data_IF_822909449368
#
_entry.id   IF_822909449368
#
_cell.length_a   1.000
_cell.length_b   1.000
_cell.length_c   1.000
_cell.angle_alpha   90.00
_cell.angle_beta   90.00
_cell.angle_gamma   90.00
#
_symmetry.space_group_name_H-M   'P 1'
#
loop_
_entity.id
_entity.type
_entity.pdbx_description
1 polymer ?
#
# COMPACT_ATOMS: atom_id res chain seq x y z
N UNK A 1 3.22 -21.24 12.79
CA UNK A 1 1.50 -21.67 12.95
C UNK A 1 0.75 -21.82 11.30
N UNK A 2 0.21 -23.14 11.15
CA UNK A 2 -0.99 -22.68 10.19
C UNK A 2 -2.24 -22.14 10.01
N UNK A 3 -2.50 -20.91 9.14
CA UNK A 3 -3.34 -20.38 8.97
C UNK A 3 -4.44 -20.90 7.76
N UNK A 4 -5.91 -20.61 8.48
CA UNK A 4 -6.60 -21.05 7.10
C UNK A 4 -7.02 -19.75 6.69
N UNK A 5 -6.44 -19.64 5.53
CA UNK A 5 -6.95 -18.36 4.57
C UNK A 5 -8.56 -17.69 4.56
N UNK A 6 -8.91 -16.79 5.00
CA UNK A 6 -10.45 -16.03 5.11
C UNK A 6 -10.42 -15.38 4.12
N UNK A 7 -9.54 -14.31 3.41
CA UNK A 7 -9.39 -13.97 2.15
C UNK A 7 -7.95 -13.74 2.01
N UNK A 8 -7.41 -13.30 0.69
CA UNK A 8 -6.29 -12.52 0.32
C UNK A 8 -6.39 -11.45 -1.02
N UNK A 9 -6.07 -10.44 -0.66
CA UNK A 9 -6.08 -9.13 -1.92
C UNK A 9 -5.08 -9.34 -2.57
N UNK A 10 -5.47 -8.80 -4.10
CA UNK A 10 -4.66 -8.76 -4.92
C UNK A 10 -4.19 -7.51 -5.64
N UNK A 11 -2.83 -7.87 -5.08
CA UNK A 11 -1.90 -6.14 -5.42
C UNK A 11 -1.94 -6.34 -6.39
N UNK A 12 -1.62 -4.71 -6.85
CA UNK A 12 -0.85 -4.33 -8.40
C UNK A 12 0.73 -5.12 -8.53
N UNK A 13 1.01 -5.09 -7.33
CA UNK A 13 2.97 -5.62 -7.56
C UNK A 13 2.64 -7.55 -7.89
N UNK A 14 1.43 -8.16 -7.32
CA UNK A 14 1.20 -9.40 -7.79
C UNK A 14 0.97 -9.32 -9.54
N UNK A 15 0.14 -8.44 -9.82
CA UNK A 15 -0.25 -8.64 -11.39
C UNK A 15 0.89 -7.99 -12.29
N UNK A 16 1.67 -7.40 -11.94
CA UNK A 16 2.96 -6.97 -12.80
C UNK A 16 4.20 -8.28 -12.37
N UNK A 17 3.90 -8.98 -11.33
CA UNK A 17 4.63 -10.28 -11.20
C UNK A 17 4.77 -11.07 -12.22
N UNK A 18 3.24 -11.43 -11.95
CA UNK A 18 2.40 -12.58 -13.02
C UNK A 18 2.58 -11.91 -14.63
N UNK A 19 2.82 -11.26 -15.31
CA UNK A 19 3.07 -9.96 -16.08
C UNK A 19 4.36 -10.93 -16.70
N UNK A 20 5.64 -11.07 -15.57
CA UNK A 20 6.97 -11.23 -15.91
C UNK A 20 7.60 -9.76 -16.24
N UNK A 21 6.96 -8.80 -15.32
CA UNK A 21 8.36 -7.21 -15.36
C UNK A 21 8.94 -7.72 -14.54
N UNK A 22 10.17 -6.95 -14.95
CA UNK A 22 11.71 -7.20 -15.14
C UNK A 22 11.72 -6.53 -13.69
N UNK A 23 11.31 -5.88 -12.80
CA UNK A 23 11.68 -5.27 -11.89
C UNK A 23 11.14 -6.56 -10.35
N UNK A 24 10.77 -7.70 -10.91
CA UNK A 24 10.78 -8.80 -10.21
C UNK A 24 11.06 -9.78 -10.44
N UNK A 25 11.36 -9.96 -11.98
CA UNK A 25 12.47 -11.25 -12.86
C UNK A 25 13.61 -10.90 -13.33
N UNK A 26 14.21 -9.91 -13.03
CA UNK A 26 15.27 -9.34 -12.83
C UNK A 26 15.59 -8.91 -14.52
N UNK A 27 17.01 -8.63 -14.74
CA UNK A 27 17.10 -7.73 -16.34
C UNK A 27 18.73 -7.98 -16.09
N UNK A 28 19.53 -7.37 -17.26
CA UNK A 28 20.63 -7.21 -17.08
C UNK A 28 21.31 -6.00 -16.07
N UNK A 29 21.88 -6.27 -15.59
CA UNK A 29 22.70 -5.93 -14.50
C UNK A 29 21.37 -5.43 -12.92
N UNK A 30 20.02 -6.48 -13.28
CA UNK A 30 19.30 -6.08 -11.85
C UNK A 30 19.26 -7.83 -11.28
N UNK A 31 19.59 -8.12 -10.25
CA UNK A 31 19.03 -9.72 -10.18
C UNK A 31 17.24 -9.65 -10.08
N UNK A 32 17.26 -11.20 -10.07
CA UNK A 32 15.92 -11.94 -9.85
C UNK A 32 15.38 -11.42 -8.23
N UNK A 33 13.93 -11.26 -8.23
CA UNK A 33 13.65 -10.80 -6.92
C UNK A 33 13.11 -12.26 -6.92
N UNK A 34 11.89 -12.99 -7.32
CA UNK A 34 11.17 -14.14 -7.27
C UNK A 34 12.19 -14.92 -7.19
N UNK A 35 11.55 -16.10 -6.18
CA UNK A 35 12.43 -16.89 -6.32
C UNK A 35 11.56 -18.15 -6.04
N UNK A 36 11.49 -18.48 -7.65
CA UNK A 36 10.05 -19.94 -7.44
C UNK A 36 10.53 -21.46 -7.29
N UNK A 37 9.74 -22.34 -6.96
CA UNK A 37 8.18 -22.36 -7.30
C UNK A 37 7.79 -21.46 -5.35
N UNK A 38 6.87 -20.72 -5.49
CA UNK A 38 6.40 -20.00 -4.60
C UNK A 38 4.43 -20.02 -5.00
N UNK A 39 4.00 -19.92 -3.78
CA UNK A 39 2.25 -19.43 -3.82
C UNK A 39 2.46 -17.89 -3.75
N UNK A 40 1.58 -16.99 -4.55
CA UNK A 40 1.65 -15.69 -4.05
C UNK A 40 0.73 -15.15 -3.17
N UNK A 41 0.80 -13.77 -3.32
CA UNK A 41 -0.30 -13.03 -2.19
C UNK A 41 0.23 -12.53 -1.05
N UNK A 42 0.34 -11.06 -0.57
CA UNK A 42 0.68 -11.09 0.77
C UNK A 42 -0.15 -10.27 1.69
N UNK A 43 -1.55 -9.72 1.05
CA UNK A 43 -2.45 -9.10 1.71
C UNK A 43 -3.64 -10.17 2.09
N UNK A 44 -3.39 -10.63 3.52
CA UNK A 44 -4.28 -11.62 3.55
C UNK A 44 -4.46 -12.23 4.79
N UNK A 45 -5.50 -12.36 5.46
CA UNK A 45 -5.81 -12.22 6.39
C UNK A 45 -6.80 -14.18 7.07
N UNK A 46 -6.35 -14.65 8.27
CA UNK A 46 -6.77 -16.39 8.28
C UNK A 46 -6.74 -16.44 9.66
N UNK A 47 -7.15 -17.53 9.68
CA UNK A 47 -7.23 -18.31 11.42
C UNK A 47 -6.46 -19.60 11.51
N UNK A 48 -6.03 -19.15 12.68
CA UNK A 48 -5.15 -20.32 13.07
C UNK A 48 -5.99 -21.31 13.27
N UNK A 49 -5.26 -22.98 12.88
CA UNK A 49 -5.30 -23.82 12.22
C UNK A 49 -4.57 -25.49 12.90
N UNK A 50 -3.26 -24.51 13.34
CA UNK A 50 -2.51 -25.15 13.83
C UNK A 50 -0.84 -24.05 14.55
N UNK A 51 -0.85 -24.68 15.67
CA UNK A 51 -0.21 -24.28 16.39
C UNK A 51 1.36 -25.19 16.48
N UNK A 52 2.48 -24.92 16.19
CA UNK A 52 4.19 -25.31 16.21
C UNK A 52 4.44 -25.12 17.68
N UNK A 53 5.16 -26.23 18.04
CA UNK A 53 5.42 -26.22 19.74
C UNK A 53 6.81 -24.86 19.86
N UNK A 54 7.29 -24.59 18.65
CA UNK A 54 8.02 -23.32 19.28
C UNK A 54 7.58 -22.04 18.58
N UNK A 55 6.32 -22.08 18.52
CA UNK A 55 5.99 -20.67 18.32
C UNK A 55 5.54 -19.25 19.26
N UNK A 56 6.16 -18.25 19.50
CA UNK A 56 6.21 -17.44 20.08
C UNK A 56 4.53 -16.89 20.67
N UNK A 57 3.92 -16.56 21.91
CA UNK A 57 3.16 -15.75 21.93
C UNK A 57 1.98 -16.68 22.66
N UNK A 58 0.60 -15.44 23.06
CA UNK A 58 -0.26 -16.81 23.70
C UNK A 58 -1.53 -16.86 22.61
N UNK A 59 -0.92 -17.17 21.31
CA UNK A 59 -2.10 -17.48 20.39
C UNK A 59 -2.50 -19.09 20.21
N UNK A 60 -3.95 -18.93 19.99
CA UNK A 60 -4.76 -19.90 20.76
C UNK A 60 -5.60 -20.45 18.86
N UNK A 61 -5.96 -21.30 18.70
CA UNK A 61 -6.76 -21.88 17.64
C UNK A 61 -8.38 -21.27 17.65
N UNK A 62 -8.19 -21.03 16.02
CA UNK A 62 -9.62 -19.70 16.22
C UNK A 62 -9.17 -18.31 15.86
N UNK A 63 -8.00 -18.32 16.17
CA UNK A 63 -7.22 -16.58 16.23
C UNK A 63 -6.79 -16.10 15.15
N UNK A 64 -7.78 -14.80 14.43
CA UNK A 64 -7.79 -14.29 13.19
C UNK A 64 -6.11 -13.39 13.21
N UNK A 65 -5.76 -13.61 12.20
CA UNK A 65 -4.32 -13.07 12.07
C UNK A 65 -4.24 -12.48 10.27
N UNK A 66 -3.38 -11.50 11.02
CA UNK A 66 -3.30 -10.54 9.58
C UNK A 66 -1.40 -10.14 9.99
N UNK A 67 -0.45 -10.88 9.17
CA UNK A 67 0.79 -10.74 9.23
C UNK A 67 1.54 -9.41 8.59
N UNK A 68 2.64 -9.03 9.17
CA UNK A 68 3.35 -8.39 8.19
C UNK A 68 3.88 -9.06 6.54
N UNK A 69 3.95 -8.61 5.82
CA UNK A 69 4.47 -8.79 4.21
C UNK A 69 5.86 -9.24 4.65
N UNK A 70 6.44 -9.12 5.57
CA UNK A 70 7.77 -8.95 5.44
C UNK A 70 8.34 -10.25 6.36
N UNK A 71 9.31 -10.99 6.14
CA UNK A 71 9.79 -11.86 7.35
C UNK A 71 11.23 -11.50 7.69
N UNK A 72 11.40 -10.63 8.36
CA UNK A 72 12.73 -10.83 8.88
C UNK A 72 13.43 -11.42 9.26
N UNK A 73 15.05 -11.45 8.93
CA UNK A 73 15.94 -12.79 8.87
C UNK A 73 16.23 -12.08 10.43
N UNK A 74 16.14 -11.09 11.41
CA UNK A 74 16.32 -11.00 12.70
C UNK A 74 17.97 -10.45 13.08
N UNK A 75 19.08 -10.97 12.02
CA UNK A 75 20.31 -11.01 12.47
C UNK A 75 20.90 -9.68 11.85
N UNK A 76 20.38 -9.27 10.72
CA UNK A 76 20.81 -8.06 9.83
C UNK A 76 21.76 -6.85 10.44
N UNK A 77 21.91 -5.83 9.84
CA UNK A 77 21.87 -4.22 10.31
C UNK A 77 20.50 -3.73 10.55
N UNK A 78 19.80 -4.11 10.01
CA UNK A 78 18.37 -3.26 9.87
C UNK A 78 17.63 -3.92 11.03
N UNK A 79 17.40 -5.30 10.87
CA UNK A 79 17.03 -5.68 11.66
C UNK A 79 17.37 -5.91 13.26
N UNK A 80 18.60 -5.53 13.46
CA UNK A 80 19.06 -5.58 14.72
C UNK A 80 18.84 -3.96 15.35
N UNK A 81 18.66 -3.18 14.74
CA UNK A 81 18.40 -1.52 15.01
C UNK A 81 17.01 -1.07 14.48
N UNK A 82 16.34 -2.23 14.77
CA UNK A 82 14.61 -1.97 14.84
C UNK A 82 13.96 -1.39 13.25
N UNK A 83 14.34 -2.21 12.52
CA UNK A 83 14.57 -1.28 11.28
C UNK A 83 14.16 -2.66 10.29
N UNK A 84 13.71 -3.48 10.57
CA UNK A 84 12.85 -4.95 10.49
C UNK A 84 12.73 -4.57 8.61
N UNK A 85 11.86 -4.10 8.36
CA UNK A 85 11.04 -4.05 7.37
C UNK A 85 12.08 -3.37 5.97
N UNK A 86 13.57 -3.31 6.07
CA UNK A 86 14.26 -2.62 5.53
C UNK A 86 15.17 -3.70 5.30
N UNK A 87 14.99 -4.67 5.64
CA UNK A 87 15.91 -6.76 5.99
C UNK A 87 16.11 -6.82 4.98
N UNK A 88 17.58 -6.88 4.51
CA UNK A 88 18.63 -7.01 3.84
C UNK A 88 18.33 -8.50 3.16
N UNK A 89 18.02 -9.39 3.92
CA UNK A 89 17.07 -10.75 2.62
C UNK A 89 16.11 -10.72 2.04
N UNK A 90 15.72 -9.33 2.93
CA UNK A 90 13.91 -8.87 2.03
C UNK A 90 12.93 -10.16 1.67
N UNK A 91 12.65 -11.07 2.56
CA UNK A 91 11.19 -12.19 2.27
C UNK A 91 10.24 -11.60 2.98
N UNK A 92 9.87 -11.47 1.52
CA UNK A 92 8.04 -10.80 1.76
C UNK A 92 7.26 -12.43 1.08
N UNK A 93 5.42 -12.39 1.92
CA UNK A 93 5.51 -13.16 1.44
C UNK A 93 4.77 -12.91 0.00
N UNK A 94 4.72 -14.58 -0.09
CA UNK A 94 4.33 -14.84 -1.78
C UNK A 94 5.23 -13.97 -3.29
N UNK A 95 6.70 -13.78 -2.85
CA UNK A 95 7.20 -13.79 -4.02
C UNK A 95 8.82 -14.52 -3.52
N UNK A 96 8.52 -15.09 -2.36
CA UNK A 96 9.95 -16.06 -2.16
C UNK A 96 10.00 -17.49 -1.73
N UNK A 97 10.29 -18.76 -2.11
CA UNK A 97 10.02 -19.74 -2.15
C UNK A 97 9.61 -20.40 -0.90
N UNK A 98 10.34 -19.97 0.20
CA UNK A 98 10.68 -20.43 1.65
C UNK A 98 8.90 -19.72 2.28
N UNK A 99 8.47 -18.70 2.11
CA UNK A 99 7.50 -17.70 2.20
C UNK A 99 6.70 -17.53 1.66
N UNK A 100 5.32 -18.19 1.27
CA UNK A 100 4.77 -18.34 0.03
C UNK A 100 3.43 -17.67 1.01
N UNK A 101 2.77 -17.08 -0.05
CA UNK A 101 1.56 -15.97 0.52
C UNK A 101 -0.05 -16.99 0.86
N UNK A 102 -0.80 -16.20 0.66
CA UNK A 102 -2.17 -16.05 1.20
C UNK A 102 -3.05 -17.12 -0.26
N UNK A 103 -2.56 -16.83 -1.22
CA UNK A 103 -3.60 -17.54 -2.72
C UNK A 103 -3.38 -18.98 -2.25
N UNK A 104 -4.14 -19.23 -1.21
CA UNK A 104 -4.09 -20.73 -1.36
C UNK A 104 -5.32 -20.89 0.20
N UNK A 105 -5.50 -21.88 0.11
CA UNK A 105 -6.34 -22.73 1.28
C UNK A 105 -5.74 -22.41 2.25
N UNK A 106 -5.03 -22.48 2.70
CA UNK A 106 -4.05 -22.72 3.91
C UNK A 106 -2.60 -22.02 3.81
N UNK A 107 -1.72 -21.40 4.69
CA UNK A 107 -0.88 -20.78 4.56
C UNK A 107 0.06 -20.68 5.97
N UNK A 108 1.54 -21.02 5.56
CA UNK A 108 2.26 -21.49 7.03
C UNK A 108 3.11 -20.25 7.61
N UNK A 109 2.73 -19.40 8.72
CA UNK A 109 3.62 -18.64 9.48
C UNK A 109 4.79 -19.18 9.60
N UNK A 110 6.15 -18.75 9.20
CA UNK A 110 7.63 -19.02 9.80
C UNK A 110 7.14 -18.42 11.54
N UNK A 111 8.47 -18.88 12.01
CA UNK A 111 8.48 -18.74 13.13
C UNK A 111 9.52 -17.09 13.55
N UNK A 112 9.81 -16.17 12.65
CA UNK A 112 10.05 -14.69 12.20
C UNK A 112 8.97 -14.00 11.50
N UNK A 113 7.75 -14.63 11.20
CA UNK A 113 6.89 -13.66 11.04
C UNK A 113 6.00 -12.72 11.95
N UNK A 114 5.47 -11.65 11.79
CA UNK A 114 5.00 -10.49 12.58
C UNK A 114 3.45 -10.78 12.52
N UNK A 115 2.88 -11.36 13.03
CA UNK A 115 1.48 -11.34 13.09
C UNK A 115 0.69 -10.88 14.19
N UNK A 116 -0.52 -10.22 13.64
CA UNK A 116 -1.58 -9.20 14.40
C UNK A 116 -2.64 -9.90 14.38
N UNK A 117 -2.99 -9.42 15.80
CA UNK A 117 -4.63 -10.05 16.38
C UNK A 117 -6.08 -9.19 15.03
N UNK A 118 -6.61 -9.72 14.69
CA UNK A 118 -7.86 -9.55 14.04
C UNK A 118 -8.86 -9.80 14.34
N UNK A 119 -9.74 -8.68 14.99
CA UNK A 119 -11.25 -8.92 15.72
C UNK A 119 -11.99 -9.67 15.43
N UNK A 120 -12.71 -10.42 15.59
CA UNK A 120 -13.13 -12.00 15.05
C UNK A 120 -14.82 -11.38 14.22
N UNK A 121 -14.75 -10.20 15.03
CA UNK A 121 -16.11 -9.33 14.32
C UNK A 121 -15.90 -8.68 13.12
N UNK A 122 -14.96 -8.22 12.81
CA UNK A 122 -14.49 -7.62 12.20
C UNK A 122 -14.96 -8.05 10.32
N UNK A 123 -15.35 -7.38 9.63
CA UNK A 123 -16.00 -7.97 8.63
C UNK A 123 -14.91 -8.54 7.25
N UNK A 124 -14.61 -9.09 6.76
CA UNK A 124 -13.46 -9.89 5.55
C UNK A 124 -13.33 -8.56 4.45
N UNK A 125 -14.45 -8.22 4.27
CA UNK A 125 -13.93 -6.62 3.48
C UNK A 125 -13.02 -5.83 3.93
N UNK A 126 -13.25 -5.07 5.11
CA UNK A 126 -11.99 -4.39 6.17
C UNK A 126 -10.95 -5.08 6.43
N UNK A 127 -11.31 -6.50 6.51
CA UNK A 127 -9.75 -7.07 7.61
C UNK A 127 -8.68 -7.34 5.95
N UNK A 128 -9.45 -7.54 5.54
CA UNK A 128 -8.68 -7.67 3.82
C UNK A 128 -7.88 -6.38 3.19
N UNK A 129 -8.63 -5.17 4.08
CA UNK A 129 -7.48 -3.86 3.69
C UNK A 129 -6.18 -3.12 4.41
N UNK A 130 -6.18 -4.26 5.54
CA UNK A 130 -5.47 -4.30 6.94
C UNK A 130 -4.13 -3.69 6.52
N UNK A 131 -2.92 -4.89 5.53
CA UNK A 131 -2.01 -4.60 4.99
C UNK A 131 -2.18 -3.46 4.29
N UNK A 132 -2.71 -3.30 3.15
CA UNK A 132 -2.64 -2.14 2.35
C UNK A 132 -2.60 -0.80 2.87
N UNK A 133 -3.61 -0.82 4.07
CA UNK A 133 -4.12 0.33 4.44
C UNK A 133 -2.82 0.90 5.40
N UNK A 134 -2.01 0.01 6.07
CA UNK A 134 -1.03 -0.20 6.89
C UNK A 134 0.50 0.43 6.10
N UNK A 135 0.21 0.04 4.54
CA UNK A 135 1.44 0.71 3.55
C UNK A 135 0.97 2.50 3.47
N UNK A 136 -0.53 2.60 3.53
CA UNK A 136 -0.91 4.03 3.42
C UNK A 136 -0.72 4.31 4.62
N UNK A 137 -0.88 4.45 5.71
CA UNK A 137 -0.55 4.56 6.99
C UNK A 137 1.00 4.96 6.93
N UNK A 138 1.58 4.04 6.97
CA UNK A 138 3.18 4.59 6.96
C UNK A 138 3.43 5.17 5.74
N UNK A 139 3.34 5.62 4.89
CA UNK A 139 3.45 6.98 3.55
C UNK A 139 2.69 8.17 4.75
N UNK A 140 2.00 8.30 5.31
CA UNK A 140 1.59 9.70 5.59
C UNK A 140 2.40 10.08 7.11
N UNK A 141 2.46 8.49 7.62
CA UNK A 141 3.40 8.97 8.94
C UNK A 141 5.18 9.58 8.71
N UNK A 142 5.27 8.84 7.40
CA UNK A 142 6.70 9.66 6.91
C UNK A 142 6.56 10.81 6.10
N UNK A 143 5.46 11.36 5.99
CA UNK A 143 5.21 12.66 5.48
C UNK A 143 5.47 13.69 6.09
N UNK A 144 5.36 12.94 7.97
CA UNK A 144 5.34 13.85 8.73
C UNK A 144 4.15 15.25 8.61
N UNK A 145 3.16 14.69 8.66
CA UNK A 145 1.87 16.00 7.85
C UNK A 145 1.73 17.03 9.51
N UNK A 146 1.61 18.33 9.13
CA UNK A 146 1.52 19.33 10.02
C UNK A 146 0.20 20.03 10.12
N UNK A 147 -0.61 20.37 10.63
CA UNK A 147 -1.95 21.03 10.42
C UNK A 147 -2.02 22.46 9.87
N UNK A 148 -1.06 23.05 9.61
CA UNK A 148 -0.65 24.14 8.35
C UNK A 148 -0.26 23.47 7.13
N UNK A 149 -0.35 22.61 6.85
CA UNK A 149 0.32 22.38 5.43
C UNK A 149 -1.11 21.76 4.68
N UNK A 150 -0.05 22.34 3.42
CA UNK A 150 -1.24 22.13 2.15
C UNK A 150 -0.31 20.85 1.36
N UNK A 151 -1.29 19.87 1.22
CA UNK A 151 -0.66 18.80 0.92
C UNK A 151 -1.79 18.02 -0.43
N UNK A 152 -0.51 17.54 -1.28
CA UNK A 152 -0.94 17.17 -2.35
C UNK A 152 -0.81 15.51 -3.05
N UNK A 153 -1.82 14.69 -2.94
CA UNK A 153 -1.69 13.20 -3.27
C UNK A 153 -2.02 12.86 -4.50
N UNK A 154 -1.05 12.37 -5.26
CA UNK A 154 -1.18 12.18 -6.81
C UNK A 154 -1.52 10.47 -6.59
N UNK A 155 -2.98 10.14 -7.03
CA UNK A 155 -3.26 8.68 -7.05
C UNK A 155 -4.38 8.18 -6.30
N UNK A 156 -5.08 7.59 -6.60
CA UNK A 156 -6.32 7.09 -5.86
C UNK A 156 -7.12 5.70 -5.88
N UNK A 157 -5.68 5.04 -6.20
CA UNK A 157 -6.19 3.61 -5.87
C UNK A 157 -6.27 2.88 -4.92
N UNK A 158 -6.80 1.62 -4.58
CA UNK A 158 -6.85 1.61 -2.84
C UNK A 158 -6.10 1.74 -1.84
N UNK A 159 -4.56 2.03 -2.21
CA UNK A 159 -3.57 2.01 -1.24
C UNK A 159 -4.21 3.89 -0.99
N UNK A 160 -3.88 4.71 -2.22
CA UNK A 160 -4.30 5.79 -1.87
C UNK A 160 -5.61 6.24 -1.34
N UNK A 161 -6.31 5.98 -1.38
CA UNK A 161 -7.73 6.04 -0.53
C UNK A 161 -7.22 5.65 0.91
N UNK A 162 -6.42 4.65 1.37
CA UNK A 162 -6.08 4.43 2.52
C UNK A 162 -5.75 5.29 3.09
N UNK A 163 -4.21 6.44 2.20
CA UNK A 163 -3.86 7.28 2.10
C UNK A 163 -4.69 8.57 2.76
N UNK A 164 -5.69 8.84 1.85
CA UNK A 164 -6.31 10.03 2.01
C UNK A 164 -7.35 9.62 3.88
N UNK A 165 -7.80 8.40 4.24
CA UNK A 165 -8.15 8.33 5.06
C UNK A 165 -7.27 9.14 6.20
N UNK A 166 -6.22 8.64 5.87
CA UNK A 166 -5.04 8.48 7.03
C UNK A 166 -4.62 10.38 7.14
N UNK A 167 -4.44 10.49 5.90
CA UNK A 167 -4.25 12.08 5.88
C UNK A 167 -4.95 13.00 6.25
N UNK A 168 -6.89 12.44 6.11
CA UNK A 168 -7.67 13.18 7.02
C UNK A 168 -7.37 13.24 8.32
N UNK A 169 -6.72 12.13 9.11
CA UNK A 169 -6.51 12.21 10.65
C UNK A 169 -5.35 12.64 11.15
N UNK A 170 -4.40 13.23 10.50
CA UNK A 170 -3.17 13.97 10.51
C UNK A 170 -3.97 15.45 10.32
N UNK A 171 -5.12 15.70 9.94
CA UNK A 171 -5.79 17.17 9.60
C UNK A 171 -5.03 17.92 9.32
N UNK A 172 -4.67 17.94 8.13
CA UNK A 172 -3.93 19.41 7.14
C UNK A 172 -4.66 20.25 6.86
N UNK A 173 -4.16 21.40 6.83
CA UNK A 173 -4.79 22.58 6.27
C UNK A 173 -6.09 22.40 5.16
N UNK A 174 -5.09 22.26 4.25
CA UNK A 174 -6.10 21.79 2.90
C UNK A 174 -5.80 20.40 2.34
N UNK A 175 -6.19 18.95 2.22
CA UNK A 175 -5.92 18.13 1.66
C UNK A 175 -6.23 18.14 0.02
N UNK A 176 -5.30 17.99 -1.16
CA UNK A 176 -5.97 17.79 -2.40
C UNK A 176 -5.23 16.43 -3.30
N UNK A 177 -6.22 16.31 -4.03
CA UNK A 177 -5.93 14.48 -4.01
C UNK A 177 -6.53 14.83 -5.89
N UNK A 178 -5.26 14.09 -6.22
CA UNK A 178 -4.95 13.93 -8.13
C UNK A 178 -5.28 12.71 -8.30
N UNK A 179 -6.33 12.20 -9.43
CA UNK A 179 -6.56 11.45 -10.54
C UNK A 179 -7.07 11.09 -11.43
N UNK A 180 -7.12 10.28 -12.55
CA UNK A 180 -7.44 10.69 -14.11
C UNK A 180 -8.66 10.33 -13.53
N UNK A 181 -9.14 9.34 -13.00
CA UNK A 181 -10.54 8.85 -12.70
C UNK A 181 -11.65 9.54 -11.96
N UNK A 182 -12.82 10.01 -12.70
CA UNK A 182 -13.65 10.91 -11.86
C UNK A 182 -13.90 9.96 -10.52
N UNK A 183 -14.42 9.33 -11.08
CA UNK A 183 -15.05 8.18 -9.76
C UNK A 183 -14.14 7.90 -8.49
N UNK A 184 -13.21 7.60 -8.75
CA UNK A 184 -12.16 7.73 -7.67
C UNK A 184 -12.16 9.01 -7.29
N UNK A 185 -12.15 10.15 -8.18
CA UNK A 185 -11.54 11.13 -7.01
C UNK A 185 -13.29 11.48 -6.55
N UNK A 186 -14.25 11.28 -7.07
CA UNK A 186 -15.55 11.29 -5.88
C UNK A 186 -15.27 10.80 -4.54
N UNK A 187 -14.79 8.87 -4.54
CA UNK A 187 -14.35 8.20 -3.95
C UNK A 187 -13.51 9.23 -3.08
N UNK A 188 -12.56 9.88 -2.94
CA UNK A 188 -11.56 10.30 -2.24
C UNK A 188 -12.44 11.41 -1.26
N UNK A 189 -13.26 12.29 -2.13
CA UNK A 189 -14.22 13.00 -1.04
C UNK A 189 -14.67 12.33 -0.01
N UNK A 190 -15.95 11.66 -0.27
CA UNK A 190 -16.18 10.76 0.41
C UNK A 190 -15.34 10.31 1.84
N UNK A 191 -13.78 10.14 1.61
CA UNK A 191 -12.58 9.41 2.20
C UNK A 191 -12.27 10.98 3.17
N UNK A 192 -12.67 11.90 2.84
CA UNK A 192 -12.27 13.08 3.52
C UNK A 192 -11.19 14.34 2.67
N UNK A 193 -11.03 14.25 1.19
CA UNK A 193 -10.38 15.08 0.55
C UNK A 193 -10.90 16.49 0.52
N UNK A 194 -10.05 17.67 1.05
CA UNK A 194 -11.08 19.09 0.66
C UNK A 194 -11.43 19.02 -0.60
N UNK A 195 -10.36 19.19 -1.89
CA UNK A 195 -10.48 19.45 -2.75
C UNK A 195 -9.82 17.84 -3.80
N UNK A 196 -10.43 18.17 -5.01
CA UNK A 196 -10.01 16.91 -5.81
C UNK A 196 -10.19 17.57 -7.40
N UNK A 197 -8.95 17.06 -8.15
CA UNK A 197 -8.89 17.39 -9.01
C UNK A 197 -8.59 16.72 -10.33
N UNK A 198 -8.70 16.60 -11.49
CA UNK A 198 -8.43 15.37 -12.50
C UNK A 198 -6.81 16.29 -13.29
N UNK A 199 -5.93 15.89 -13.12
CA UNK A 199 -4.67 16.55 -14.49
C UNK A 199 -5.41 16.45 -15.66
N UNK A 200 -5.94 15.30 -16.09
CA UNK A 200 -6.24 15.72 -17.71
C UNK A 200 -7.20 16.46 -17.53
N UNK A 201 -7.85 17.35 -17.57
CA UNK A 201 -8.95 17.81 -17.37
C UNK A 201 -8.87 19.44 -17.12
N UNK A 202 -7.58 19.81 -16.59
CA UNK A 202 -7.41 21.34 -15.73
C UNK A 202 -6.24 21.75 -15.06
N UNK A 203 -5.70 22.15 -15.01
CA UNK A 203 -3.92 22.58 -14.79
C UNK A 203 -4.17 22.78 -13.29
N UNK A 204 -3.83 21.54 -12.86
CA UNK A 204 -3.47 21.50 -11.34
C UNK A 204 -2.44 22.54 -10.57
N UNK A 205 -1.23 22.44 -11.42
CA UNK A 205 0.03 23.24 -11.01
C UNK A 205 -0.47 24.64 -11.01
N UNK A 206 -1.20 25.69 -11.62
CA UNK A 206 -1.63 26.59 -11.58
C UNK A 206 -3.16 26.51 -10.70
N UNK A 207 -3.82 25.79 -10.65
CA UNK A 207 -4.68 26.09 -9.56
C UNK A 207 -4.09 25.57 -7.55
N UNK A 208 -3.04 25.04 -7.84
CA UNK A 208 -2.68 24.52 -6.48
C UNK A 208 -2.04 25.89 -6.40
N UNK A 209 -0.44 26.46 -7.26
CA UNK A 209 -0.11 27.80 -7.04
C UNK A 209 -0.90 29.11 -6.37
N UNK A 210 -2.10 28.98 -7.08
CA UNK A 210 -3.17 30.08 -6.70
C UNK A 210 -4.13 29.78 -5.45
N UNK A 211 -4.61 28.35 -4.85
CA UNK A 211 -4.70 28.05 -3.65
C UNK A 211 -3.37 28.50 -2.45
N UNK A 212 -2.58 28.56 -2.48
CA UNK A 212 -1.33 29.23 -2.21
C UNK A 212 -0.36 30.22 -1.84
N UNK A 213 -1.18 31.08 -2.83
CA UNK A 213 -0.57 32.47 -3.01
C UNK A 213 0.46 32.58 -4.07
N UNK A 214 0.89 31.87 -5.09
CA UNK A 214 1.86 31.56 -5.48
C UNK A 214 2.93 30.52 -5.13
N UNK A 215 2.91 30.15 -3.93
CA UNK A 215 3.98 29.30 -3.82
C UNK A 215 3.84 28.20 -4.38
N UNK A 216 3.13 27.07 -4.00
CA UNK A 216 3.14 25.65 -4.15
C UNK A 216 2.47 24.96 -2.63
N UNK A 217 2.67 23.78 -2.63
CA UNK A 217 2.36 22.78 -1.81
C UNK A 217 3.39 22.59 -0.86
N UNK A 218 2.43 22.40 0.42
CA UNK A 218 3.67 21.67 1.23
C UNK A 218 4.69 20.32 1.35
N UNK A 219 3.48 19.46 1.16
CA UNK A 219 3.74 18.19 0.69
C UNK A 219 3.44 17.69 -0.38
N UNK A 220 3.96 17.11 -1.52
CA UNK A 220 3.36 16.13 -2.25
C UNK A 220 3.66 14.90 -2.41
N UNK A 221 2.43 13.76 -2.25
CA UNK A 221 2.69 12.48 -2.34
C UNK A 221 2.63 11.86 -3.61
N UNK A 222 3.28 11.14 -4.17
CA UNK A 222 3.23 10.76 -5.16
C UNK A 222 2.74 9.43 -5.19
N UNK A 223 1.83 8.81 -5.44
CA UNK A 223 0.89 7.25 -5.52
C UNK A 223 0.45 6.75 -6.31
N UNK A 224 0.74 7.32 -7.84
CA UNK A 224 0.07 7.27 -9.10
C UNK A 224 0.84 6.09 -9.84
N UNK A 225 2.28 5.99 -9.42
CA UNK A 225 3.12 5.38 -10.18
C UNK A 225 3.22 6.13 -11.65
N UNK A 226 2.81 7.06 -12.06
CA UNK A 226 2.47 7.94 -13.45
C UNK A 226 4.20 8.42 -13.48
N UNK A 227 5.04 8.47 -14.79
CA UNK A 227 6.22 9.13 -14.49
C UNK A 227 5.87 11.01 -14.57
N UNK A 228 5.17 11.23 -15.30
CA UNK A 228 4.05 12.31 -15.73
C UNK A 228 4.00 13.33 -14.10
N UNK A 229 3.44 12.13 -13.21
CA UNK A 229 2.55 12.82 -11.74
C UNK A 229 4.58 13.57 -11.08
N UNK A 230 5.70 12.84 -11.20
CA UNK A 230 7.04 13.02 -10.53
C UNK A 230 7.33 14.38 -10.67
N UNK A 231 7.34 14.57 -12.51
CA UNK A 231 7.44 16.10 -12.74
C UNK A 231 6.20 17.07 -11.98
N UNK A 232 5.04 16.95 -12.20
CA UNK A 232 3.78 17.45 -11.79
C UNK A 232 4.29 17.70 -10.18
N UNK A 233 4.39 16.72 -9.29
CA UNK A 233 4.97 17.35 -8.12
C UNK A 233 5.99 18.36 -7.92
N UNK A 234 7.04 18.29 -8.69
CA UNK A 234 8.51 18.86 -8.21
C UNK A 234 7.96 20.28 -8.69
N UNK A 235 6.67 20.19 -9.96
CA UNK A 235 6.26 21.76 -10.10
C UNK A 235 5.14 21.98 -9.31
N UNK A 236 4.71 21.31 -8.66
CA UNK A 236 3.30 21.83 -7.34
C UNK A 236 4.05 22.20 -6.20
N UNK A 237 5.08 21.36 -5.88
CA UNK A 237 5.50 21.58 -4.63
C UNK A 237 6.34 23.02 -4.25
N UNK A 238 6.03 23.65 -3.51
CA UNK A 238 7.29 24.86 -2.96
C UNK A 238 8.70 24.33 -2.45
N UNK A 239 9.30 25.97 -2.70
CA UNK A 239 10.88 25.82 -1.79
C UNK A 239 10.77 25.16 -0.65
N UNK A 240 11.84 24.25 -0.43
CA UNK A 240 11.74 23.39 1.07
C UNK A 240 10.37 22.75 1.21
N UNK A 241 10.21 22.36 0.62
CA UNK A 241 8.96 21.02 0.72
C UNK A 241 8.81 19.33 0.75
N UNK A 242 8.18 18.91 0.58
CA UNK A 242 8.81 17.45 0.62
C UNK A 242 7.68 16.66 0.07
N UNK A 243 8.70 16.17 -0.93
CA UNK A 243 8.30 15.11 -1.44
C UNK A 243 8.59 13.87 -1.31
N UNK A 244 6.94 13.05 -0.87
CA UNK A 244 7.15 11.66 -0.61
C UNK A 244 6.50 10.82 -1.65
N UNK A 245 7.99 10.08 -1.74
CA UNK A 245 7.70 8.82 -3.31
C UNK A 245 7.25 7.50 -2.43
N UNK A 246 6.17 7.11 -3.25
CA UNK A 246 5.35 5.85 -2.61
C UNK A 246 5.65 4.57 -3.64
N UNK A 247 5.11 4.70 -4.58
CA UNK A 247 4.89 4.27 -5.99
C UNK A 247 6.15 3.48 -6.26
N UNK A 248 5.96 2.21 -7.01
CA UNK A 248 7.28 0.94 -7.92
C UNK A 248 6.54 1.62 -9.25
N UNK A 249 7.35 2.30 -9.87
CA UNK A 249 7.75 2.76 -11.56
C UNK A 249 7.35 1.38 -12.28
N UNK A 250 7.08 1.24 -13.32
CA UNK A 250 7.23 0.26 -14.14
C UNK A 250 8.55 0.59 -15.31
N UNK A 251 9.28 1.85 -15.18
CA UNK A 251 10.33 2.13 -16.09
C UNK A 251 10.96 3.54 -15.15
N UNK A 252 12.40 3.62 -15.51
CA UNK A 252 12.97 4.64 -14.98
C UNK A 252 12.36 6.21 -15.64
N UNK A 253 12.22 7.27 -14.58
CA UNK A 253 11.54 8.53 -14.73
C UNK A 253 12.77 9.30 -14.64
N UNK A 254 12.86 10.17 -15.45
CA UNK A 254 13.72 11.29 -15.98
C UNK A 254 13.67 12.84 -15.63
N UNK A 255 14.15 13.52 -14.65
CA UNK A 255 13.72 14.68 -14.10
C UNK A 255 15.27 15.72 -13.83
N UNK A 256 14.91 16.83 -13.94
CA UNK A 256 15.72 17.80 -13.53
C UNK A 256 16.46 17.83 -12.19
N UNK A 257 17.42 17.11 -11.76
CA UNK A 257 17.18 16.94 -10.55
C UNK A 257 18.00 18.31 -9.97
N UNK A 258 18.37 19.51 -10.56
CA UNK A 258 18.68 21.25 -9.82
C UNK A 258 17.55 21.58 -8.96
N UNK A 259 16.15 20.66 -9.56
CA UNK A 259 15.23 21.22 -8.93
C UNK A 259 15.32 20.72 -7.27
N UNK A 260 15.19 19.87 -7.00
CA UNK A 260 15.21 19.03 -5.79
C UNK A 260 16.50 19.56 -4.90
N UNK A 261 17.67 20.48 -5.52
CA UNK A 261 18.76 20.62 -4.60
C UNK A 261 18.67 22.35 -4.98
N UNK A 262 19.22 22.62 -5.78
CA UNK A 262 19.91 23.98 -5.88
C UNK A 262 18.76 25.70 -6.13
N UNK A 263 17.26 24.66 -6.90
CA UNK A 263 16.20 25.69 -6.63
C UNK A 263 15.10 25.43 -5.61
N UNK A 264 14.81 24.29 -4.73
CA UNK A 264 14.41 24.06 -4.53
C UNK A 264 14.67 23.42 -2.85
N UNK A 265 15.78 23.12 -2.43
CA UNK A 265 16.21 22.32 -0.93
C UNK A 265 14.68 21.52 -0.45
N UNK A 266 14.18 20.26 -1.53
CA UNK A 266 13.49 19.44 -1.17
C UNK A 266 14.06 18.74 -0.13
N UNK A 267 13.13 18.22 0.89
CA UNK A 267 13.18 16.93 0.98
C UNK A 267 12.84 15.86 0.52
N UNK A 268 13.10 14.29 0.06
CA UNK A 268 13.14 13.90 -0.75
C UNK A 268 12.52 12.66 -0.49
N UNK A 269 11.67 11.80 0.28
CA UNK A 269 11.61 11.13 1.32
C UNK A 269 10.93 9.31 0.67
N UNK A 270 11.74 8.46 0.45
CA UNK A 270 11.10 7.20 0.00
C UNK A 270 10.11 6.87 1.08
N UNK A 271 9.39 5.44 0.78
CA UNK A 271 8.49 4.91 1.45
C UNK A 271 8.72 3.14 1.56
N UNK A 272 8.48 2.48 2.07
CA UNK A 272 8.42 1.28 1.74
C UNK A 272 8.16 0.47 2.92
N UNK A 273 7.31 -0.61 2.57
CA UNK A 273 6.11 -1.19 3.98
C UNK A 273 5.54 -0.99 4.88
N UNK A 274 5.25 -1.11 5.68
CA UNK A 274 4.25 -0.61 6.95
C UNK A 274 5.07 -0.86 8.53
N UNK A 275 5.99 -0.69 8.66
CA UNK A 275 6.36 -0.98 9.82
C UNK A 275 5.51 -0.28 11.17
N UNK A 276 5.77 -1.41 12.48
CA UNK A 276 4.83 -0.73 13.51
C UNK A 276 3.50 0.15 13.15
N UNK A 277 2.60 -0.37 11.99
CA UNK A 277 1.33 0.39 11.55
C UNK A 277 0.15 -0.20 11.92
N UNK A 278 0.47 -2.01 12.16
CA UNK A 278 -0.74 -2.64 11.53
C UNK A 278 -1.81 -2.55 13.19
N UNK A 279 -1.55 -2.71 14.58
CA UNK A 279 -2.39 -2.60 15.65
C UNK A 279 -3.39 -1.24 15.33
N UNK A 280 -2.32 -0.34 15.35
CA UNK A 280 -2.81 1.29 14.40
C UNK A 280 -4.37 1.29 13.38
N UNK A 281 -3.98 0.47 12.42
CA UNK A 281 -5.01 0.13 11.42
C UNK A 281 -5.63 -0.76 11.79
N UNK A 282 -5.31 -2.05 12.51
CA UNK A 282 -6.53 -2.72 13.03
C UNK A 282 -7.81 -1.72 13.90
N UNK A 283 -7.12 -0.97 14.96
CA UNK A 283 -7.99 -0.18 15.64
C UNK A 283 -8.82 0.77 14.57
N UNK A 284 -8.14 1.73 13.79
CA UNK A 284 -8.96 2.61 13.14
C UNK A 284 -9.55 1.92 12.06
N UNK A 285 -9.44 0.92 11.34
CA UNK A 285 -10.54 0.53 10.39
C UNK A 285 -11.91 0.16 11.30
N UNK A 286 -11.21 -0.85 12.95
CA UNK A 286 -12.66 -1.39 13.52
C UNK A 286 -13.55 -0.03 14.12
N UNK A 287 -12.97 1.18 14.55
CA UNK A 287 -13.51 2.80 14.89
C UNK A 287 -13.68 3.08 13.70
N UNK A 288 -13.91 2.86 12.31
CA UNK A 288 -13.97 3.68 11.51
C UNK A 288 -13.49 5.22 11.13
N UNK A 289 -12.25 5.15 11.76
CA UNK A 289 -11.46 6.39 11.62
C UNK A 289 -10.71 6.25 9.56
N UNK A 290 -10.75 5.05 9.77
CA UNK A 290 -9.99 4.61 8.23
C UNK A 290 -11.26 4.30 7.67
N UNK A 291 -11.41 4.82 6.55
CA UNK A 291 -12.89 4.96 6.17
C UNK A 291 -12.89 3.20 5.19
N UNK A 292 -13.37 2.14 4.90
CA UNK A 292 -13.39 0.94 4.37
C UNK A 292 -14.23 0.76 3.02
N UNK A 293 -15.16 1.35 3.13
CA UNK A 293 -16.81 1.33 2.75
C UNK A 293 -16.47 1.72 0.71
N UNK A 294 -16.71 0.55 0.43
CA UNK A 294 -17.07 0.30 -1.10
C UNK A 294 -15.31 0.50 -2.09
N UNK A 295 -14.27 0.15 -1.17
CA UNK A 295 -12.99 -0.51 -1.40
C UNK A 295 -12.47 -1.65 -1.72
N UNK A 296 -12.85 -2.75 -1.17
CA UNK A 296 -13.50 -4.21 -1.93
C UNK A 296 -14.14 -3.84 -3.10
N UNK A 297 -14.29 -3.96 -4.10
CA UNK A 297 -15.06 -3.93 -5.22
C UNK A 297 -15.70 -5.44 -5.59
N UNK A 298 -14.84 -6.15 -5.66
CA UNK A 298 -14.56 -7.45 -6.44
C UNK A 298 -14.35 -8.58 -5.06
N UNK A 299 -15.03 -9.79 -5.05
CA UNK A 299 -14.38 -10.80 -4.43
C UNK A 299 -14.79 -11.98 -5.63
N UNK A 300 -13.55 -13.33 -5.69
CA UNK A 300 -13.26 -14.28 -6.35
C UNK A 300 -13.41 -15.56 -5.66
N UNK A 301 -13.62 -16.31 -5.93
CA UNK A 301 -13.34 -18.04 -5.27
C UNK A 301 -11.91 -18.51 -5.67
N UNK A 302 -10.81 -18.87 -4.84
CA UNK A 302 -9.49 -19.39 -5.50
C UNK A 302 -9.47 -20.00 -7.14
N UNK A 303 -10.55 -20.69 -7.35
CA UNK A 303 -10.85 -21.12 -8.58
C UNK A 303 -10.66 -20.17 -9.50
N UNK A 304 -11.41 -19.01 -9.83
CA UNK A 304 -11.29 -17.94 -10.25
C UNK A 304 -10.77 -17.00 -10.22
N UNK A 305 -9.00 -17.24 -9.70
CA UNK A 305 -8.10 -16.06 -9.99
C UNK A 305 -7.36 -15.63 -10.78
N UNK A 306 -7.72 -16.40 -12.25
CA UNK A 306 -7.09 -15.32 -13.34
C UNK A 306 -8.08 -14.49 -13.89
N UNK A 307 -9.93 -14.45 -13.44
CA UNK A 307 -10.50 -13.30 -13.88
C UNK A 307 -10.49 -12.57 -12.53
N UNK A 308 -9.90 -12.34 -11.34
CA UNK A 308 -9.37 -11.46 -10.11
C UNK A 308 -8.25 -11.02 -10.50
N UNK A 309 -6.89 -11.69 -11.09
CA UNK A 309 -5.82 -11.03 -11.32
C UNK A 309 -6.42 -10.15 -12.92
N UNK A 310 -7.18 -10.20 -14.25
CA UNK A 310 -7.24 -9.60 -15.14
C UNK A 310 -8.14 -8.47 -14.52
N UNK A 311 -9.20 -8.69 -13.93
CA UNK A 311 -10.04 -7.56 -13.43
C UNK A 311 -9.16 -6.21 -12.26
N UNK A 312 -8.41 -6.60 -11.71
CA UNK A 312 -7.38 -6.03 -10.74
C UNK A 312 -6.57 -5.34 -11.85
N UNK A 313 -5.85 -5.93 -12.74
CA UNK A 313 -5.06 -5.25 -13.53
C UNK A 313 -5.60 -3.94 -14.68
N UNK A 314 -7.03 -4.34 -15.31
CA UNK A 314 -7.47 -3.61 -15.95
C UNK A 314 -8.54 -2.13 -15.35
N UNK A 315 -8.54 -2.80 -13.86
CA UNK A 315 -9.48 -1.38 -13.42
C UNK A 315 -11.16 -1.72 -13.69
N UNK A 316 -11.29 -2.76 -14.67
CA UNK A 316 -12.73 -2.67 -15.28
C UNK A 316 -13.75 -2.90 -14.01
N UNK A 317 -14.77 -2.59 -14.63
CA UNK A 317 -16.44 -2.47 -13.79
C UNK A 317 -16.20 -1.51 -12.28
N UNK A 318 -14.69 -0.70 -12.19
CA UNK A 318 -14.94 0.01 -11.43
C UNK A 318 -14.34 -0.45 -10.26
N UNK A 319 -12.91 -1.36 -10.53
CA UNK A 319 -12.17 -2.14 -9.80
C UNK A 319 -11.73 -1.27 -8.94
N UNK A 320 -11.37 -1.19 -7.67
CA UNK A 320 -10.50 -1.08 -6.93
C UNK A 320 -9.15 -2.26 -5.88
N UNK A 321 -10.16 -2.52 -4.92
CA UNK A 321 -9.85 -4.02 -4.25
C UNK A 321 -10.24 -4.90 -4.92
N UNK A 322 -9.43 -5.86 -5.25
CA UNK A 322 -9.81 -7.08 -5.67
C UNK A 322 -9.25 -8.33 -4.53
N UNK A 323 -10.61 -9.32 -3.99
CA UNK A 323 -9.74 -10.04 -3.03
C UNK A 323 -10.52 -11.64 -3.78
N UNK A 324 -9.56 -12.65 -3.68
CA UNK A 324 -9.66 -14.24 -3.61
C UNK A 324 -10.16 -14.49 -2.05
N UNK A 325 -11.01 -15.34 -1.62
CA UNK A 325 -11.67 -16.26 -0.77
C UNK A 325 -11.75 -17.49 -1.18
N UNK A 326 -11.16 -18.20 -0.19
CA UNK A 326 -10.81 -19.42 -0.57
C UNK A 326 -12.03 -20.41 -0.21
N UNK A 327 -13.11 -20.04 0.56
CA UNK A 327 -14.00 -20.92 1.08
C UNK A 327 -15.50 -20.17 -0.20
N UNK A 328 -15.48 -19.38 -0.82
CA UNK A 328 -16.15 -18.68 -1.36
C UNK A 328 -16.52 -20.15 -2.83
N UNK A 329 -17.78 -20.14 -2.73
CA UNK A 329 -18.48 -21.09 -3.90
C UNK A 329 -17.95 -20.66 -5.49
N UNK A 330 -17.74 -21.39 -6.19
CA UNK A 330 -17.31 -20.75 -7.98
C UNK A 330 -18.52 -20.62 -8.61
#
# INVERSE_FOLDING_TARGET
MILKVEACGICAGDTKAYAGAASFWGFDGQPKYIKEPMIPGHEFVGKVVEIGPNVKGNWKLGDRICPEQIVPCGECMFCKTGRHWMCEKHDLFGFQKNVNGGMAEYVKLTKEALPYFVPADMPIEQAALIEPYACSFHCVDRAQVKTTDVVVQSGVGTLGLGMVGALRQANPKLLIVLDMNDARLEKAKEFGADLVMNPGKEDVVAKIKELTGGYGCDIYIEASGHPSSVQQGLDCIRKMGRFVEFSVFGQPVTVDWSIISDRKELDLLGVHLSPFCYDTVIEWIGNGKLPTDGVVTHKFPLEKWEEGFHIAKTGENGALKVVLVPEMEA
#
